data_IF_521420551513
#
_entry.id   IF_521420551513
#
_cell.length_a   1.000
_cell.length_b   1.000
_cell.length_c   1.000
_cell.angle_alpha   90.00
_cell.angle_beta   90.00
_cell.angle_gamma   90.00
#
_symmetry.space_group_name_H-M   'P 1'
#
loop_
_entity.id
_entity.type
_entity.pdbx_description
1 polymer ?
#
# COMPACT_ATOMS: atom_id res chain seq x y z
N UNK A 1 16.69 -7.05 -0.78
CA UNK A 1 16.21 -6.05 -1.27
C UNK A 1 14.32 -5.88 -1.32
N UNK A 2 13.72 -4.60 -1.33
CA UNK A 2 12.35 -4.60 -0.95
C UNK A 2 11.79 -5.05 -2.17
N UNK A 3 10.18 -5.78 -1.88
CA UNK A 3 9.47 -6.17 -2.93
C UNK A 3 8.22 -5.21 -3.10
N UNK A 4 7.93 -4.18 -1.91
CA UNK A 4 6.72 -3.93 -1.50
C UNK A 4 5.64 -4.60 -0.75
N UNK A 5 5.09 -3.84 -0.30
CA UNK A 5 4.08 -4.99 0.77
C UNK A 5 2.64 -4.56 0.23
N UNK A 6 1.69 -5.64 0.22
CA UNK A 6 0.57 -5.87 0.22
C UNK A 6 -0.05 -4.93 0.82
N UNK A 7 -1.32 -4.00 0.62
CA UNK A 7 -1.95 -2.77 1.50
C UNK A 7 -3.64 -2.75 0.92
N UNK A 8 -4.29 -2.38 1.56
CA UNK A 8 -5.62 -2.05 1.18
C UNK A 8 -5.95 -0.89 0.97
N UNK A 9 -6.47 -0.11 0.15
CA UNK A 9 -6.99 1.52 0.10
C UNK A 9 -8.13 1.39 0.95
N UNK A 10 -8.33 2.21 2.28
CA UNK A 10 -9.62 2.62 2.71
C UNK A 10 -9.73 3.20 2.91
N UNK A 11 -9.52 4.28 2.19
CA UNK A 11 -10.31 6.25 2.47
C UNK A 11 -8.88 6.73 1.54
N UNK A 12 -9.47 8.08 1.10
CA UNK A 12 -8.86 8.74 0.40
C UNK A 12 -8.43 10.32 1.17
N UNK A 13 -7.01 10.62 1.32
CA UNK A 13 -6.59 11.61 1.86
C UNK A 13 -6.95 12.67 1.51
N UNK A 14 -6.44 12.62 0.04
CA UNK A 14 -6.24 14.25 -1.30
C UNK A 14 -6.41 13.39 -2.35
N UNK A 15 -7.26 14.07 -3.34
CA UNK A 15 -7.55 13.58 -3.96
C UNK A 15 -6.55 14.17 -5.83
N UNK A 16 -6.52 15.66 -5.03
CA UNK A 16 -5.50 16.80 -5.79
C UNK A 16 -3.91 16.46 -6.10
N UNK A 17 -3.83 15.57 -4.51
CA UNK A 17 -2.30 15.88 -4.34
C UNK A 17 -2.54 13.54 -4.19
N UNK A 18 -2.59 12.93 -5.14
CA UNK A 18 -3.25 12.16 -4.57
C UNK A 18 -2.80 10.58 -3.72
N UNK A 19 -3.08 10.91 -2.72
CA UNK A 19 -2.93 10.07 -1.25
C UNK A 19 -4.05 9.84 -0.54
N UNK A 20 -3.83 8.02 -0.30
CA UNK A 20 -4.59 7.23 0.09
C UNK A 20 -4.47 6.73 1.93
N UNK A 21 -5.25 6.59 2.75
CA UNK A 21 -4.78 5.58 3.42
C UNK A 21 -5.21 4.17 3.08
N UNK A 22 -4.08 3.43 3.65
CA UNK A 22 -3.64 2.32 3.07
C UNK A 22 -3.56 1.77 4.32
N UNK A 23 -4.67 0.52 4.68
CA UNK A 23 -3.83 -0.44 5.84
C UNK A 23 -2.72 -1.42 5.29
N UNK A 24 -1.87 -1.71 5.95
CA UNK A 24 -0.91 -2.53 5.87
C UNK A 24 -0.65 -3.45 6.79
N UNK A 25 -0.77 -4.77 7.02
CA UNK A 25 -0.28 -6.05 8.04
C UNK A 25 -1.24 -4.91 9.34
N UNK A 26 -2.27 -4.64 9.16
CA UNK A 26 -2.92 -3.88 10.53
C UNK A 26 -2.56 -2.21 10.51
N UNK A 27 -1.47 -1.90 10.17
CA UNK A 27 -1.12 -0.29 10.22
C UNK A 27 -1.68 0.41 8.79
N UNK A 28 -2.09 1.36 9.29
CA UNK A 28 -2.91 2.16 8.17
C UNK A 28 -1.79 3.68 8.30
N UNK A 29 -1.57 3.76 6.85
CA UNK A 29 -0.81 4.67 6.72
C UNK A 29 -0.82 5.48 5.32
N UNK A 30 -1.04 6.77 5.44
CA UNK A 30 -0.84 7.78 4.03
C UNK A 30 0.09 7.44 3.26
N UNK A 31 -0.36 7.50 1.95
CA UNK A 31 0.13 6.63 0.58
C UNK A 31 0.36 7.64 -0.52
N UNK A 32 1.08 7.36 -0.79
CA UNK A 32 0.92 8.38 -2.61
C UNK A 32 0.34 7.46 -3.54
N UNK A 33 -0.52 7.98 -4.52
CA UNK A 33 -1.23 6.76 -5.59
C UNK A 33 -1.37 7.47 -6.73
N UNK A 34 0.04 7.98 -7.30
CA UNK A 34 -0.06 8.91 -7.97
C UNK A 34 0.27 7.76 -9.34
N UNK A 35 1.14 6.71 -9.19
CA UNK A 35 1.31 5.84 -10.04
C UNK A 35 0.20 4.52 -10.32
N UNK A 36 -1.01 4.72 -9.45
CA UNK A 36 -2.11 4.02 -10.13
C UNK A 36 -3.49 4.65 -10.28
N UNK A 37 -3.31 5.84 -10.55
CA UNK A 37 -4.52 6.40 -10.32
C UNK A 37 -4.19 7.24 -12.00
N UNK A 38 -5.48 7.15 -12.80
CA UNK A 38 -5.41 8.12 -14.15
C UNK A 38 -7.08 8.37 -14.55
N UNK A 39 -7.05 8.80 -15.47
CA UNK A 39 -8.89 9.55 -16.25
C UNK A 39 -9.97 8.14 -15.79
N UNK A 40 -9.23 7.26 -16.32
CA UNK A 40 -10.09 5.68 -15.84
C UNK A 40 -10.29 5.21 -15.08
N UNK A 41 -9.66 5.44 -13.81
CA UNK A 41 -9.43 5.06 -12.47
C UNK A 41 -8.78 6.44 -11.70
N UNK A 42 -10.45 6.70 -11.04
CA UNK A 42 -9.90 8.18 -10.32
C UNK A 42 -9.56 7.12 -8.81
N UNK A 43 -9.11 8.43 -8.03
CA UNK A 43 -8.72 7.90 -6.47
C UNK A 43 -9.68 7.53 -5.82
N UNK A 44 -10.97 8.10 -6.19
CA UNK A 44 -12.15 7.06 -5.62
C UNK A 44 -12.65 6.43 -5.79
N UNK A 45 -12.14 5.22 -6.63
CA UNK A 45 -12.48 4.28 -7.36
C UNK A 45 -11.47 3.02 -6.96
N UNK A 46 -10.02 3.73 -6.30
CA UNK A 46 -9.02 2.83 -5.76
C UNK A 46 -9.37 2.23 -4.28
N UNK A 47 -10.91 2.85 -3.61
CA UNK A 47 -11.18 2.23 -2.57
C UNK A 47 -11.06 0.53 -2.39
N UNK A 48 -10.76 -0.17 -1.82
CA UNK A 48 -10.85 -1.00 -1.61
C UNK A 48 -9.87 -2.04 -2.66
N UNK A 49 -9.06 -1.33 -3.37
CA UNK A 49 -8.19 -2.20 -4.08
C UNK A 49 -7.08 -2.38 -3.45
N UNK A 50 -6.13 -3.73 -3.64
CA UNK A 50 -4.96 -3.96 -3.37
C UNK A 50 -3.88 -3.50 -4.24
N UNK A 51 -2.62 -2.80 -3.12
CA UNK A 51 -1.90 -2.27 -4.21
C UNK A 51 -0.62 -2.46 -3.26
N UNK A 52 0.59 -2.66 -3.97
CA UNK A 52 1.71 -3.26 -3.66
C UNK A 52 2.41 -1.56 -3.04
N UNK A 53 3.03 -1.85 -1.85
CA UNK A 53 3.59 -0.26 -1.54
C UNK A 53 4.72 -0.30 -0.97
N UNK A 54 5.78 0.52 -1.28
CA UNK A 54 6.96 0.51 -1.34
C UNK A 54 7.37 2.28 -1.10
N UNK A 55 8.14 2.15 0.39
CA UNK A 55 8.63 3.36 1.13
C UNK A 55 7.44 4.52 0.74
N UNK A 56 6.39 4.52 1.12
CA UNK A 56 5.53 5.78 0.91
C UNK A 56 4.88 5.72 -0.34
N UNK A 57 4.55 4.45 -1.26
CA UNK A 57 4.09 4.79 -2.93
C UNK A 57 3.91 3.22 -3.09
N UNK A 58 2.40 3.63 -3.21
CA UNK A 58 1.93 2.47 -4.10
C UNK A 58 2.32 2.22 -5.43
N UNK A 59 3.02 1.05 -6.35
CA UNK A 59 3.31 1.06 -7.27
C UNK A 59 2.77 0.39 -8.29
N UNK A 60 1.80 -0.55 -7.77
CA UNK A 60 1.13 -0.68 -8.84
C UNK A 60 -0.26 -1.89 -8.08
N UNK A 61 -1.21 -1.88 -8.60
CA UNK A 61 -2.50 -2.10 -8.22
C UNK A 61 -2.43 -4.12 -8.52
N UNK A 62 -2.86 -4.49 -7.57
CA UNK A 62 -2.60 -5.87 -7.53
C UNK A 62 -4.29 -6.57 -7.26
N UNK A 63 -4.74 -7.85 -7.44
CA UNK A 63 -5.83 -8.79 -7.16
C UNK A 63 -5.50 -8.96 -5.38
N UNK A 64 -6.63 -9.18 -4.93
CA UNK A 64 -7.09 -9.61 -3.17
C UNK A 64 -5.82 -10.96 -3.16
N UNK A 65 -6.33 -12.11 -4.30
CA UNK A 65 -5.82 -13.10 -4.43
C UNK A 65 -4.17 -13.34 -4.06
N UNK A 66 -3.26 -12.25 -4.86
CA UNK A 66 -2.21 -12.00 -5.22
C UNK A 66 -1.73 -12.01 -3.97
N UNK A 67 -2.41 -10.77 -3.45
CA UNK A 67 -2.12 -9.51 -1.87
C UNK A 67 -1.54 -11.01 -1.38
N UNK A 68 -2.81 -11.95 -1.00
CA UNK A 68 -2.75 -13.19 -0.02
C UNK A 68 -1.61 -13.84 -0.18
N UNK A 69 -1.15 -14.26 -1.42
CA UNK A 69 0.00 -14.88 -1.51
C UNK A 69 1.20 -14.42 -1.12
N UNK A 70 1.08 -12.90 -1.16
CA UNK A 70 2.69 -11.89 -1.33
C UNK A 70 2.70 -11.94 0.09
N UNK A 71 2.03 -11.51 1.21
CA UNK A 71 1.57 -11.41 2.52
C UNK A 71 1.66 -12.33 3.35
N UNK A 72 1.44 -14.09 2.89
CA UNK A 72 1.79 -15.39 3.53
C UNK A 72 3.13 -15.46 3.15
N UNK A 73 4.02 -15.40 1.79
CA UNK A 73 5.45 -15.45 1.78
C UNK A 73 6.18 -14.54 2.71
N UNK A 74 5.45 -12.67 2.75
CA UNK A 74 6.99 -12.47 3.64
C UNK A 74 6.69 -12.63 4.66
N UNK A 75 5.32 -12.95 4.78
CA UNK A 75 5.14 -13.58 6.99
C UNK A 75 6.07 -14.56 6.96
N UNK A 76 6.45 -15.12 6.36
CA UNK A 76 7.06 -16.83 6.11
C UNK A 76 8.86 -16.54 6.44
N UNK A 77 8.99 -15.47 5.40
CA UNK A 77 10.44 -14.70 5.18
C UNK A 77 10.77 -13.85 6.47
N UNK A 78 9.81 -13.16 6.92
CA UNK A 78 10.13 -12.38 7.96
C UNK A 78 10.19 -10.79 7.32
N UNK A 79 10.20 -10.75 6.22
CA UNK A 79 10.51 -9.62 5.79
C UNK A 79 9.11 -8.02 6.20
N UNK A 80 8.42 -8.71 6.02
CA UNK A 80 7.13 -7.85 6.04
C UNK A 80 7.22 -7.17 7.60
N UNK A 81 7.98 -7.90 8.68
CA UNK A 81 8.13 -7.23 10.31
C UNK A 81 9.31 -6.01 9.87
N UNK A 82 10.27 -6.33 8.79
CA UNK A 82 10.87 -4.65 8.47
C UNK A 82 10.69 -4.02 8.09
N UNK A 83 9.41 -4.52 6.72
CA UNK A 83 9.69 -3.52 6.14
C UNK A 83 8.10 -2.68 6.82
N UNK A 84 7.35 -3.15 7.78
CA UNK A 84 6.48 -2.70 8.81
C UNK A 84 7.15 -1.99 9.67
N UNK A 85 8.66 -1.73 10.21
CA UNK A 85 9.36 -1.02 10.72
C UNK A 85 9.65 0.05 10.45
N UNK A 86 10.50 -0.22 8.96
CA UNK A 86 10.88 1.40 8.12
C UNK A 86 9.46 2.16 7.90
N UNK A 87 8.14 1.56 7.54
CA UNK A 87 7.51 2.52 7.92
C UNK A 87 6.68 3.09 8.52
N UNK A 88 7.02 2.49 10.09
CA UNK A 88 6.81 3.18 11.36
C UNK A 88 7.70 4.17 11.40
N UNK A 89 8.86 4.05 10.95
CA UNK A 89 10.25 4.46 11.22
C UNK A 89 9.75 6.24 10.52
N UNK A 90 9.46 6.07 9.26
CA UNK A 90 8.95 7.15 8.54
C UNK A 90 7.77 7.85 8.72
N UNK A 91 6.67 7.04 9.29
CA UNK A 91 5.69 7.90 10.12
C UNK A 91 5.72 8.52 10.98
N UNK A 92 6.69 8.17 12.16
CA UNK A 92 6.77 8.85 13.60
C UNK A 92 7.76 10.12 12.85
N UNK A 93 7.74 10.35 11.71
CA UNK A 93 8.22 12.07 11.52
C UNK A 93 7.40 13.33 11.50
#
# INVERSE_FOLDING_TARGET
MCLGIPGQIVAIVDAQAPSAMVSVGGVQRAVNIACIVDEAHTPEQCIGDWVLVHVGFAMARIDAEEAERTLAILAELGEMQAELDAMHASGAN
#
